data_IF_215777797678
#
_entry.id   IF_215777797678
#
_cell.length_a   1.000
_cell.length_b   1.000
_cell.length_c   1.000
_cell.angle_alpha   90.00
_cell.angle_beta   90.00
_cell.angle_gamma   90.00
#
_symmetry.space_group_name_H-M   'P 1'
#
loop_
_entity.id
_entity.type
_entity.pdbx_description
1 polymer ?
#
# COMPACT_ATOMS: atom_id res chain seq x y z
N UNK A 1 -31.65 -25.54 9.59
CA UNK A 1 -31.42 -24.80 8.35
C UNK A 1 -30.93 -23.19 8.14
N UNK A 2 -31.42 -22.32 9.33
CA UNK A 2 -30.98 -20.74 9.32
C UNK A 2 -29.88 -21.39 9.87
N UNK A 3 -28.96 -21.30 10.55
CA UNK A 3 -27.52 -21.79 10.93
C UNK A 3 -26.85 -21.67 9.61
N UNK A 4 -26.81 -22.30 9.10
CA UNK A 4 -25.78 -22.64 7.66
C UNK A 4 -26.15 -21.34 7.25
N UNK A 5 -27.36 -20.85 6.78
CA UNK A 5 -27.42 -19.58 6.00
C UNK A 5 -26.58 -18.23 6.00
N UNK A 6 -26.70 -18.01 7.72
CA UNK A 6 -26.33 -16.90 8.10
C UNK A 6 -24.65 -17.29 8.09
N UNK A 7 -23.56 -18.31 7.96
CA UNK A 7 -22.39 -19.40 8.03
C UNK A 7 -22.08 -18.76 6.70
N UNK A 8 -22.97 -19.11 5.78
CA UNK A 8 -22.22 -18.90 4.45
C UNK A 8 -22.59 -17.34 3.81
N UNK A 9 -23.24 -16.77 4.40
CA UNK A 9 -23.42 -15.19 4.21
C UNK A 9 -22.08 -14.17 4.69
N UNK A 10 -21.43 -14.88 5.56
CA UNK A 10 -20.79 -14.17 6.32
C UNK A 10 -19.54 -14.28 5.71
N UNK A 11 -18.95 -15.69 5.33
CA UNK A 11 -18.01 -16.00 4.35
C UNK A 11 -17.87 -15.47 3.29
N UNK A 12 -18.87 -15.64 2.26
CA UNK A 12 -19.07 -14.58 1.12
C UNK A 12 -18.62 -13.38 1.17
N UNK A 13 -19.13 -12.17 2.32
CA UNK A 13 -18.63 -11.02 2.44
C UNK A 13 -16.94 -11.07 3.23
N UNK A 14 -16.65 -11.89 3.74
CA UNK A 14 -15.41 -11.77 3.93
C UNK A 14 -14.59 -11.97 2.95
N UNK A 15 -14.95 -13.16 1.80
CA UNK A 15 -13.77 -13.41 0.74
C UNK A 15 -14.01 -12.63 0.18
N UNK A 16 -15.11 -11.65 -0.32
CA UNK A 16 -15.45 -10.21 -0.88
C UNK A 16 -14.41 -9.45 -0.63
N UNK A 17 -14.28 -8.92 0.94
CA UNK A 17 -13.47 -8.23 1.57
C UNK A 17 -12.00 -8.49 0.97
N UNK A 18 -11.58 -9.17 1.34
CA UNK A 18 -10.04 -9.77 1.11
C UNK A 18 -9.85 -9.66 -0.14
N UNK A 19 -10.78 -9.93 -1.23
CA UNK A 19 -10.62 -9.78 -2.97
C UNK A 19 -10.49 -8.59 -2.94
N UNK A 20 -11.39 -7.40 -2.49
CA UNK A 20 -10.95 -5.90 -2.21
C UNK A 20 -9.97 -5.47 -1.93
N UNK A 21 -9.56 -6.27 -0.80
CA UNK A 21 -8.50 -5.97 -0.35
C UNK A 21 -7.04 -5.97 -1.16
N UNK A 22 -6.72 -7.29 -1.97
CA UNK A 22 -6.00 -7.20 -2.85
C UNK A 22 -5.98 -6.39 -3.84
N UNK A 23 -7.17 -6.31 -4.76
CA UNK A 23 -6.88 -5.33 -5.72
C UNK A 23 -7.28 -3.79 -5.20
N UNK A 24 -7.12 -3.79 -4.08
CA UNK A 24 -6.86 -1.84 -3.49
C UNK A 24 -5.16 -1.77 -3.20
N UNK A 25 -4.84 -2.74 -2.54
CA UNK A 25 -3.41 -2.93 -2.68
C UNK A 25 -2.34 -2.29 -3.89
N UNK A 26 -2.75 -3.50 -4.56
CA UNK A 26 -2.72 -3.31 -6.71
C UNK A 26 -2.48 -2.22 -6.74
N UNK A 27 -3.90 -1.61 -6.37
CA UNK A 27 -4.07 -0.27 -7.62
C UNK A 27 -2.92 0.79 -6.84
N UNK A 28 -3.61 1.03 -5.60
CA UNK A 28 -2.75 1.36 -4.47
C UNK A 28 -1.13 1.85 -4.64
N UNK A 29 -0.25 0.65 -4.53
CA UNK A 29 0.45 0.73 -4.81
C UNK A 29 1.31 1.17 -6.53
N UNK A 30 0.70 0.74 -7.77
CA UNK A 30 0.83 1.64 -9.06
C UNK A 30 0.50 2.48 -8.81
N UNK A 31 -0.76 3.41 -8.44
CA UNK A 31 -1.18 5.20 -7.93
C UNK A 31 0.21 5.69 -7.17
N UNK A 32 0.66 5.16 -6.03
CA UNK A 32 1.19 6.31 -5.40
C UNK A 32 2.56 5.84 -6.07
N UNK A 33 3.27 4.95 -6.90
CA UNK A 33 4.32 5.07 -7.66
C UNK A 33 4.41 5.88 -8.44
N UNK A 34 3.13 6.06 -9.24
CA UNK A 34 3.08 7.25 -10.23
C UNK A 34 2.83 8.79 -9.46
N UNK A 35 2.15 8.89 -8.42
CA UNK A 35 2.19 9.97 -8.06
C UNK A 35 3.80 10.36 -7.28
N UNK A 36 4.18 9.20 -6.54
CA UNK A 36 6.06 9.84 -6.52
C UNK A 36 6.89 10.21 -7.60
N UNK A 37 7.01 9.64 -8.40
CA UNK A 37 7.11 10.10 -9.71
C UNK A 37 6.62 11.15 -10.39
N UNK A 38 5.88 12.07 -10.50
CA UNK A 38 4.98 12.60 -10.89
C UNK A 38 5.70 14.01 -10.07
N UNK A 39 5.32 13.77 -8.63
CA UNK A 39 5.55 14.88 -7.75
C UNK A 39 7.57 14.82 -7.84
N UNK A 40 8.41 14.31 -8.00
CA UNK A 40 9.42 14.12 -8.40
C UNK A 40 9.95 15.12 -9.45
N UNK A 41 8.99 15.01 -10.79
CA UNK A 41 9.27 15.32 -11.60
C UNK A 41 9.05 16.93 -11.50
N UNK A 42 8.25 17.51 -10.62
CA UNK A 42 7.80 18.63 -10.37
C UNK A 42 8.45 19.54 -9.78
N UNK A 43 9.37 19.01 -9.39
CA UNK A 43 10.26 19.35 -8.19
C UNK A 43 11.50 19.47 -9.03
N UNK A 44 12.26 21.10 -8.91
CA UNK A 44 13.42 21.37 -9.84
C UNK A 44 14.33 20.57 -9.12
N UNK A 45 14.50 20.33 -7.97
CA UNK A 45 15.85 19.91 -7.47
C UNK A 45 16.11 18.40 -7.83
N UNK A 46 14.63 17.84 -7.47
CA UNK A 46 14.53 15.83 -7.95
C UNK A 46 14.15 15.33 -9.36
N UNK A 47 13.72 16.28 -10.33
CA UNK A 47 13.18 16.34 -11.14
C UNK A 47 14.43 15.54 -12.41
N UNK A 48 15.54 15.52 -12.37
CA UNK A 48 16.53 14.54 -13.07
C UNK A 48 16.74 13.22 -12.14
N UNK A 49 15.97 13.05 -10.88
CA UNK A 49 16.15 11.80 -10.60
C UNK A 49 14.98 11.16 -10.84
N UNK A 50 13.88 11.47 -11.12
CA UNK A 50 12.47 11.16 -11.34
C UNK A 50 12.14 9.55 -12.27
N UNK A 51 13.51 9.44 -12.76
CA UNK A 51 13.84 8.12 -13.73
C UNK A 51 14.72 7.33 -12.50
N UNK A 52 14.78 7.66 -11.35
CA UNK A 52 15.66 6.66 -10.87
C UNK A 52 14.64 6.08 -10.04
N UNK A 53 13.55 6.49 -9.65
CA UNK A 53 12.52 6.25 -8.66
C UNK A 53 12.45 4.30 -8.84
N UNK A 54 11.69 3.95 -10.13
CA UNK A 54 11.78 2.67 -10.06
C UNK A 54 12.42 1.87 -10.00
N UNK A 55 13.89 1.92 -10.60
CA UNK A 55 15.75 1.37 -10.73
C UNK A 55 16.01 1.12 -9.22
N UNK A 56 15.14 2.26 -8.74
CA UNK A 56 15.84 2.14 -6.83
C UNK A 56 14.81 1.76 -6.13
N UNK A 57 13.76 1.41 -6.45
CA UNK A 57 12.67 0.45 -5.70
C UNK A 57 12.91 -0.81 -6.09
N UNK A 58 12.94 -1.39 -7.26
CA UNK A 58 13.43 -2.43 -7.44
C UNK A 58 14.93 -2.93 -6.86
N UNK A 59 16.14 -2.19 -6.82
CA UNK A 59 17.53 -2.44 -5.94
C UNK A 59 17.06 -2.51 -4.57
N UNK A 60 15.97 -1.56 -4.37
CA UNK A 60 15.25 -2.10 -2.23
C UNK A 60 14.62 -2.96 -2.22
N UNK A 61 13.42 -3.42 -2.84
CA UNK A 61 12.35 -4.76 -2.70
C UNK A 61 13.10 -5.89 -3.59
N UNK A 62 13.77 -5.83 -4.52
CA UNK A 62 13.83 -7.15 -5.64
C UNK A 62 15.46 -7.43 -4.59
N UNK A 63 16.26 -6.97 -4.53
CA UNK A 63 17.69 -7.20 -4.69
C UNK A 63 18.17 -6.84 -2.87
N UNK A 64 17.06 -6.03 -2.18
CA UNK A 64 17.16 -6.11 -0.73
C UNK A 64 18.61 -4.84 -0.72
N UNK A 65 18.79 -3.96 -1.40
CA UNK A 65 19.75 -3.28 -1.35
C UNK A 65 19.40 -2.16 0.08
N UNK A 66 20.75 -1.44 0.45
CA UNK A 66 20.67 -0.54 1.59
C UNK A 66 20.39 0.42 0.89
N UNK A 67 19.82 1.96 1.28
CA UNK A 67 19.42 3.06 0.24
C UNK A 67 20.73 3.62 0.22
N UNK A 68 22.09 3.19 1.59
CA UNK A 68 23.11 4.19 1.13
C UNK A 68 24.16 3.34 -0.27
N UNK A 69 23.72 1.75 -0.17
CA UNK A 69 24.48 1.49 -1.47
C UNK A 69 23.69 1.48 -2.59
N UNK A 70 22.38 2.15 -2.88
CA UNK A 70 21.62 2.18 -3.80
C UNK A 70 22.09 3.88 -4.35
N UNK A 71 22.75 4.81 -3.22
CA UNK A 71 22.63 6.04 -4.00
C UNK A 71 23.85 6.07 -4.89
N UNK A 72 24.88 5.63 -4.53
CA UNK A 72 25.59 6.00 -5.48
C UNK A 72 26.03 5.17 -6.96
N UNK A 73 24.90 3.69 -7.13
CA UNK A 73 24.70 3.08 -8.28
C UNK A 73 23.80 4.05 -9.14
N UNK A 74 22.41 5.10 -8.15
CA UNK A 74 21.73 5.75 -9.21
C UNK A 74 22.38 6.91 -9.81
N UNK A 75 23.27 7.65 -9.82
CA UNK A 75 24.06 8.79 -9.77
C UNK A 75 23.53 10.19 -8.35
N UNK A 76 23.17 9.30 -7.31
CA UNK A 76 22.44 9.91 -6.23
C UNK A 76 23.58 10.66 -5.10
N UNK A 77 23.92 11.77 -4.78
CA UNK A 77 25.21 12.60 -4.13
C UNK A 77 25.20 11.66 -2.69
N UNK A 78 24.16 11.15 -1.89
CA UNK A 78 24.65 10.78 -0.44
C UNK A 78 23.12 9.84 -0.24
N UNK A 79 23.33 8.73 0.74
CA UNK A 79 21.78 8.21 2.07
C UNK A 79 20.97 9.22 1.68
N UNK A 80 21.36 10.49 2.08
CA UNK A 80 19.60 11.41 2.97
C UNK A 80 18.98 12.04 0.81
N UNK A 81 19.91 11.87 0.15
CA UNK A 81 19.28 12.20 -0.77
C UNK A 81 18.52 10.90 -1.72
N UNK A 82 18.83 9.70 -1.57
CA UNK A 82 18.27 8.24 -1.62
C UNK A 82 16.61 8.42 -1.30
N UNK A 83 17.16 8.90 0.30
CA UNK A 83 16.20 8.35 1.59
C UNK A 83 14.74 9.43 1.04
N UNK A 84 15.39 10.53 0.70
CA UNK A 84 14.30 11.82 -0.15
C UNK A 84 13.34 11.66 -1.03
N UNK A 85 14.56 10.63 -2.33
CA UNK A 85 13.72 10.30 -3.96
C UNK A 85 12.83 8.87 -2.90
N UNK A 86 13.41 7.81 -2.67
CA UNK A 86 12.49 6.29 -2.38
C UNK A 86 11.71 6.35 -1.89
N UNK A 87 12.00 7.09 -0.21
CA UNK A 87 11.66 7.20 0.80
C UNK A 87 10.21 5.53 0.74
N UNK A 88 11.06 4.46 1.23
CA UNK A 88 9.96 3.50 1.08
C UNK A 88 8.86 2.98 2.22
N UNK A 89 8.89 4.06 3.60
CA UNK A 89 8.25 4.05 4.50
C UNK A 89 7.27 4.88 4.36
N UNK A 90 7.53 5.95 3.67
CA UNK A 90 6.78 7.30 3.07
C UNK A 90 5.40 6.50 2.36
N UNK A 91 6.27 5.43 0.97
CA UNK A 91 5.01 5.16 0.24
C UNK A 91 4.73 3.96 0.60
N UNK A 92 5.01 3.01 1.71
CA UNK A 92 3.84 2.13 2.41
C UNK A 92 2.81 3.03 3.39
N UNK A 93 3.34 3.80 3.76
CA UNK A 93 1.92 4.86 4.45
C UNK A 93 0.90 5.15 3.17
N UNK A 94 1.41 6.00 2.43
CA UNK A 94 0.55 6.29 1.20
C UNK A 94 0.05 5.20 0.63
N UNK A 95 0.16 4.24 0.44
CA UNK A 95 -0.37 3.03 0.21
C UNK A 95 -1.95 2.40 0.92
N UNK A 96 -0.94 2.39 2.18
CA UNK A 96 -1.67 2.14 3.33
C UNK A 96 -2.91 2.81 3.39
N UNK A 97 -2.85 4.19 3.70
CA UNK A 97 -3.69 5.27 3.80
C UNK A 97 -5.20 4.97 2.39
N UNK A 98 -4.09 4.95 1.30
CA UNK A 98 -5.29 4.89 0.01
C UNK A 98 -6.08 3.76 0.22
N UNK A 99 -5.63 2.31 0.49
CA UNK A 99 -6.24 0.85 1.06
C UNK A 99 -7.32 1.11 1.77
N UNK A 100 -7.09 1.37 2.77
CA UNK A 100 -7.65 2.01 3.76
C UNK A 100 -9.00 2.50 3.28
N UNK A 101 -8.65 4.07 2.98
CA UNK A 101 -9.87 4.91 2.16
C UNK A 101 -10.75 4.14 1.42
N UNK A 102 -10.24 3.01 0.23
CA UNK A 102 -11.12 2.20 -0.66
C UNK A 102 -11.68 0.86 -0.09
N UNK A 103 -11.44 0.64 0.93
CA UNK A 103 -12.24 -0.32 1.78
C UNK A 103 -12.94 -0.03 2.52
N UNK A 104 -12.98 1.79 3.03
CA UNK A 104 -13.85 2.24 3.97
C UNK A 104 -14.93 2.43 2.84
N UNK A 105 -14.64 3.22 1.45
CA UNK A 105 -15.36 3.40 0.61
C UNK A 105 -16.46 2.11 0.27
N UNK A 106 -16.13 0.98 -0.67
CA UNK A 106 -16.80 -0.77 -0.74
C UNK A 106 -17.47 -0.47 0.83
N UNK A 107 -16.78 -0.39 1.76
CA UNK A 107 -17.68 -1.10 3.36
C UNK A 107 -19.40 0.01 3.73
N UNK A 108 -19.23 1.26 3.51
CA UNK A 108 -20.38 2.06 3.17
C UNK A 108 -21.00 2.02 2.31
N UNK A 109 -20.43 2.14 0.68
CA UNK A 109 -21.52 1.25 -0.31
C UNK A 109 -21.99 0.55 -0.08
N UNK A 110 -21.90 -0.98 0.37
CA UNK A 110 -21.87 -1.87 0.68
C UNK A 110 -23.32 -1.93 2.15
N UNK A 111 -22.99 -1.30 2.76
CA UNK A 111 -23.78 -0.81 4.13
C UNK A 111 -25.26 -0.10 4.23
N UNK A 112 -24.85 0.68 2.49
CA UNK A 112 -26.06 1.82 1.73
C UNK A 112 -27.05 0.91 1.54
N UNK A 113 -26.48 -0.42 0.19
CA UNK A 113 -27.23 -0.81 -0.29
C UNK A 113 -27.64 -1.96 0.39
N UNK A 114 -27.78 -2.40 1.22
CA UNK A 114 -28.64 -3.27 2.49
C UNK A 114 -29.03 -2.57 3.02
N UNK A 115 -29.30 -1.52 3.07
CA UNK A 115 -30.03 -0.53 4.07
C UNK A 115 -29.87 -0.26 5.70
N UNK A 116 -28.60 -1.08 5.73
CA UNK A 116 -27.60 -0.96 7.06
C UNK A 116 -27.46 0.38 8.00
N UNK A 117 -27.30 1.05 7.35
CA UNK A 117 -26.59 3.04 7.51
C UNK A 117 -27.56 3.89 7.27
N UNK A 118 -28.08 4.59 8.73
CA UNK A 118 -28.48 6.06 8.00
C UNK A 118 -27.90 6.68 7.41
N UNK A 119 -28.13 8.27 6.22
CA UNK A 119 -27.62 9.13 5.44
C UNK A 119 -28.03 10.37 6.35
N UNK A 120 -27.12 10.73 6.90
CA UNK A 120 -25.71 10.35 6.86
C UNK A 120 -24.84 9.42 7.92
N UNK A 121 -24.28 8.55 8.05
CA UNK A 121 -24.35 7.76 9.40
C UNK A 121 -24.04 8.81 10.79
N UNK A 122 -24.53 7.98 11.67
CA UNK A 122 -23.59 8.58 12.88
C UNK A 122 -21.85 8.89 13.09
N UNK A 123 -21.23 9.77 13.52
CA UNK A 123 -19.60 9.65 13.57
C UNK A 123 -19.23 9.11 14.19
N UNK A 124 -19.79 8.25 15.55
CA UNK A 124 -18.82 7.32 16.01
C UNK A 124 -18.80 5.30 15.29
N UNK A 125 -20.23 5.81 14.95
CA UNK A 125 -20.06 4.83 13.86
C UNK A 125 -19.28 4.64 13.07
N UNK A 126 -18.88 5.74 12.14
CA UNK A 126 -17.87 5.87 11.05
C UNK A 126 -16.69 5.59 11.63
N UNK A 127 -16.26 6.12 12.85
CA UNK A 127 -14.51 6.07 13.79
C UNK A 127 -14.80 4.29 14.06
N UNK A 128 -15.53 4.00 14.36
CA UNK A 128 -15.75 2.20 15.19
C UNK A 128 -15.11 1.36 13.12
N UNK A 129 -15.61 1.94 12.22
CA UNK A 129 -15.59 0.92 10.95
C UNK A 129 -14.41 1.47 10.11
N UNK A 130 -13.74 2.87 10.34
CA UNK A 130 -12.63 2.40 10.31
C UNK A 130 -11.72 2.24 10.78
N UNK A 131 -11.68 2.30 11.87
CA UNK A 131 -10.84 1.60 12.78
C UNK A 131 -10.84 -0.08 12.95
N UNK A 132 -11.62 -0.51 12.28
CA UNK A 132 -12.18 -1.86 12.04
C UNK A 132 -10.97 -2.07 10.65
N UNK A 133 -11.35 -1.57 9.91
CA UNK A 133 -10.84 -1.47 8.20
C UNK A 133 -9.56 -1.32 8.47
N UNK A 134 -8.92 -0.51 9.32
CA UNK A 134 -7.47 0.07 9.71
C UNK A 134 -6.35 -0.90 10.37
N UNK A 135 -7.36 -1.88 11.36
CA UNK A 135 -6.87 -3.13 12.04
C UNK A 135 -6.83 -4.55 10.85
N UNK A 136 -7.65 -4.65 10.10
CA UNK A 136 -7.86 -5.44 9.27
C UNK A 136 -6.27 -5.47 8.12
N UNK A 137 -6.66 -4.22 7.14
CA UNK A 137 -5.75 -4.37 6.39
C UNK A 137 -4.08 -4.08 6.98
N UNK A 138 -3.80 -3.54 8.38
CA UNK A 138 -3.13 -3.81 8.87
C UNK A 138 -2.08 -5.24 8.83
N UNK A 139 -3.35 -6.19 9.62
CA UNK A 139 -2.82 -7.28 9.93
C UNK A 139 -2.40 -8.30 8.75
N UNK A 140 -3.12 -8.03 7.40
CA UNK A 140 -3.16 -9.00 6.37
C UNK A 140 -1.98 -8.40 5.47
N UNK A 141 -1.62 -7.42 5.76
CA UNK A 141 -0.98 -6.32 4.86
C UNK A 141 0.71 -5.56 5.14
N UNK A 142 0.31 -4.67 5.98
CA UNK A 142 1.01 -3.78 6.13
C UNK A 142 2.08 -3.57 7.69
N UNK A 143 1.47 -4.48 8.15
CA UNK A 143 2.31 -4.85 9.71
C UNK A 143 3.25 -5.46 9.41
N UNK A 144 3.64 -6.55 9.07
CA UNK A 144 4.99 -7.63 8.44
C UNK A 144 5.79 -6.15 7.47
N UNK A 145 5.06 -5.73 6.42
CA UNK A 145 5.83 -4.70 5.53
C UNK A 145 6.48 -3.45 6.33
N UNK A 146 5.89 -3.00 7.95
CA UNK A 146 6.63 -2.18 8.44
C UNK A 146 7.26 -2.36 9.21
N UNK A 147 7.10 -4.44 10.19
CA UNK A 147 8.52 -4.60 10.68
C UNK A 147 9.41 -4.77 10.01
N UNK A 148 9.34 -5.16 8.40
CA UNK A 148 10.79 -5.27 7.57
C UNK A 148 11.22 -4.25 7.35
N UNK A 149 10.80 -2.98 7.07
CA UNK A 149 10.79 -1.58 6.76
C UNK A 149 11.98 -1.17 8.43
N UNK A 150 11.67 -1.14 9.53
CA UNK A 150 11.98 -1.63 10.67
C UNK A 150 13.45 -2.06 10.65
N UNK A 151 13.53 -3.34 10.63
CA UNK A 151 14.50 -4.69 10.32
C UNK A 151 16.13 -3.69 10.10
N UNK A 152 15.63 -3.00 9.18
CA UNK A 152 17.26 -2.28 8.72
C UNK A 152 17.79 -2.95 7.92
N UNK A 153 19.38 -3.80 8.26
CA UNK A 153 19.73 -4.68 7.53
C UNK A 153 19.42 -6.27 7.14
N UNK A 154 18.29 -6.79 8.35
CA UNK A 154 18.49 -7.95 8.71
C UNK A 154 16.95 -8.42 8.14
N UNK A 155 16.21 -7.49 7.14
CA UNK A 155 14.81 -7.36 6.22
C UNK A 155 14.98 -8.89 5.21
N UNK A 156 13.90 -9.02 5.56
CA UNK A 156 13.33 -10.07 5.06
C UNK A 156 12.31 -10.10 3.32
N UNK A 157 11.64 -8.95 2.99
CA UNK A 157 11.19 -8.28 2.32
C UNK A 157 10.07 -9.42 1.30
N UNK A 158 9.63 -10.06 2.59
CA UNK A 158 8.83 -11.13 2.03
C UNK A 158 7.01 -10.30 2.69
N UNK A 159 6.84 -9.89 3.07
CA UNK A 159 5.94 -8.89 3.09
C UNK A 159 4.75 -9.24 2.31
N UNK A 160 3.49 -9.21 2.27
CA UNK A 160 2.28 -9.50 1.41
C UNK A 160 2.70 -8.11 0.20
N UNK A 161 3.01 -7.16 0.84
CA UNK A 161 3.15 -6.16 0.05
C UNK A 161 4.32 -5.58 -0.62
N UNK A 162 5.09 -5.98 -0.06
CA UNK A 162 6.59 -6.29 -0.84
C UNK A 162 6.39 -7.56 -1.70
N UNK A 163 5.84 -8.07 -1.63
CA UNK A 163 5.28 -9.66 -2.88
C UNK A 163 4.74 -8.38 -4.29
N UNK A 164 3.15 -7.53 -3.77
CA UNK A 164 2.89 -7.08 -4.36
C UNK A 164 3.53 -6.07 -5.28
N UNK A 165 4.25 -5.05 -4.11
CA UNK A 165 5.34 -4.05 -4.92
C UNK A 165 6.23 -4.73 -6.53
N UNK A 166 6.26 -5.76 -5.49
CA UNK A 166 7.59 -6.73 -6.77
C UNK A 166 6.75 -6.55 -8.18
N UNK A 167 5.60 -7.31 -8.06
CA UNK A 167 5.15 -7.23 -9.21
C UNK A 167 3.97 -6.39 -9.76
N UNK A 168 4.24 -5.25 -9.18
CA UNK A 168 3.67 -3.91 -9.69
C UNK A 168 4.88 -3.45 -10.88
N UNK A 169 6.51 -3.69 -9.76
CA UNK A 169 7.44 -2.78 -10.48
C UNK A 169 7.78 -3.55 -12.21
N UNK A 170 7.65 -4.53 -11.77
CA UNK A 170 7.35 -5.79 -13.31
C UNK A 170 6.76 -5.25 -14.03
N UNK A 171 5.62 -4.61 -14.01
CA UNK A 171 4.80 -3.76 -15.10
C UNK A 171 4.81 -2.87 -15.80
N UNK A 172 5.68 -1.92 -14.86
CA UNK A 172 6.43 -0.96 -15.35
C UNK A 172 7.59 -1.17 -16.75
N UNK A 173 7.93 -1.93 -16.35
CA UNK A 173 9.38 -2.18 -17.60
C UNK A 173 8.57 -3.00 -19.15
N UNK A 174 7.19 -3.40 -19.01
CA UNK A 174 6.60 -3.79 -20.32
C UNK A 174 5.78 -2.69 -20.63
N UNK A 175 5.71 -1.71 -20.35
CA UNK A 175 4.92 -0.51 -20.40
C UNK A 175 6.05 0.68 -20.98
#
# INVERSE_FOLDING_TARGET
DSLDELDVEQQEFLDSLHQQLQLAVSEGIELEIQNCINQLKKSKKYAPLAGQFIPGLRLYYVEGLSLKDIAPRLGMSSWDQARRILNPGELLRLVRYRVVQKLLDISLEKAQNLGLSSTPPEPDYLTMVLEQIEAFADREVFQEASEELRAGKNRSMNSVYAAQLRLSLNNFIQA
#
